data_IF_146076962772
#
_entry.id   IF_146076962772
#
_cell.length_a   1.000
_cell.length_b   1.000
_cell.length_c   1.000
_cell.angle_alpha   90.00
_cell.angle_beta   90.00
_cell.angle_gamma   90.00
#
_symmetry.space_group_name_H-M   'P 1'
#
loop_
_entity.id
_entity.type
_entity.pdbx_description
1 polymer ?
#
# COMPACT_ATOMS: atom_id res chain seq x y z
N UNK A 1 -11.94 -7.55 -27.07
CA UNK A 1 -11.45 -7.08 -27.82
C UNK A 1 -12.86 -6.71 -28.57
N UNK A 2 -12.97 -5.18 -29.30
CA UNK A 2 -14.06 -5.47 -30.46
C UNK A 2 -14.29 -5.46 -31.68
N UNK A 3 -14.73 -6.19 -32.36
CA UNK A 3 -14.48 -6.64 -33.72
C UNK A 3 -15.69 -6.69 -34.67
N UNK A 4 -15.17 -5.99 -35.53
CA UNK A 4 -16.65 -5.61 -36.76
C UNK A 4 -16.30 -6.20 -37.87
N UNK A 5 -16.69 -6.70 -38.96
CA UNK A 5 -16.43 -7.73 -40.23
C UNK A 5 -15.24 -8.69 -39.55
N UNK A 6 -15.09 -9.42 -38.56
CA UNK A 6 -13.65 -9.77 -37.94
C UNK A 6 -12.64 -9.20 -38.37
N UNK A 7 -12.52 -7.53 -38.14
CA UNK A 7 -11.29 -7.01 -37.65
C UNK A 7 -11.46 -6.52 -36.67
N UNK A 8 -10.64 -6.27 -35.63
CA UNK A 8 -10.50 -5.13 -34.49
C UNK A 8 -10.94 -3.30 -34.76
N UNK A 9 -11.80 -3.47 -34.38
CA UNK A 9 -11.96 -2.13 -34.20
C UNK A 9 -11.74 -1.36 -33.07
N UNK A 10 -10.54 -0.75 -33.67
CA UNK A 10 -9.99 0.18 -32.52
C UNK A 10 -10.58 1.33 -32.15
N UNK A 11 -11.11 1.86 -32.68
CA UNK A 11 -11.88 3.48 -32.44
C UNK A 11 -13.11 2.88 -31.21
N UNK A 12 -13.98 2.04 -31.52
CA UNK A 12 -14.95 0.97 -31.04
C UNK A 12 -13.93 0.83 -29.54
N UNK A 13 -13.34 0.44 -28.96
CA UNK A 13 -12.17 -0.01 -27.93
C UNK A 13 -12.07 0.97 -27.71
N UNK A 14 -11.23 2.33 -28.04
CA UNK A 14 -10.76 3.29 -27.28
C UNK A 14 -11.79 4.13 -26.71
N UNK A 15 -12.87 4.33 -27.51
CA UNK A 15 -14.40 4.98 -26.60
C UNK A 15 -14.76 3.82 -25.87
N UNK A 16 -15.07 2.62 -25.87
CA UNK A 16 -15.15 1.55 -24.79
C UNK A 16 -14.59 2.19 -23.33
N UNK A 17 -13.30 1.43 -23.82
CA UNK A 17 -11.95 1.71 -22.45
C UNK A 17 -11.76 3.60 -22.19
N UNK A 18 -12.35 4.64 -22.73
CA UNK A 18 -12.40 5.53 -22.46
C UNK A 18 -13.55 5.83 -20.89
N UNK A 19 -14.85 5.31 -21.60
CA UNK A 19 -15.93 5.32 -20.64
C UNK A 19 -15.63 4.50 -19.48
N UNK A 20 -15.29 3.08 -19.69
CA UNK A 20 -14.46 2.83 -18.52
C UNK A 20 -13.45 3.10 -17.31
N UNK A 21 -12.66 3.79 -18.11
CA UNK A 21 -11.77 4.40 -17.26
C UNK A 21 -12.47 6.00 -16.48
N UNK A 22 -13.39 6.32 -17.12
CA UNK A 22 -14.15 7.90 -16.71
C UNK A 22 -15.53 7.44 -15.87
N UNK A 23 -15.85 6.05 -15.67
CA UNK A 23 -17.17 5.36 -14.87
C UNK A 23 -16.26 5.62 -13.83
N UNK A 24 -14.93 4.92 -13.99
CA UNK A 24 -13.79 4.66 -12.63
C UNK A 24 -13.06 6.02 -12.17
N UNK A 25 -13.58 7.06 -12.38
CA UNK A 25 -13.22 8.57 -12.06
C UNK A 25 -11.53 8.71 -11.81
N UNK A 26 -11.38 7.81 -13.10
CA UNK A 26 -9.73 7.78 -13.46
C UNK A 26 -9.54 8.88 -14.64
N UNK A 27 -8.49 9.46 -14.54
CA UNK A 27 -8.12 10.89 -15.64
C UNK A 27 -7.15 9.84 -16.10
N UNK A 28 -6.85 9.53 -16.99
CA UNK A 28 -5.78 8.97 -18.11
C UNK A 28 -6.68 8.63 -19.66
N UNK A 29 -5.44 8.31 -20.06
CA UNK A 29 -6.06 9.07 -21.84
C UNK A 29 -5.57 6.74 -21.53
N UNK A 30 -7.22 6.48 -22.87
CA UNK A 30 -7.16 5.00 -22.87
C UNK A 30 -5.10 4.56 -24.07
N UNK A 31 -5.07 5.75 -24.28
CA UNK A 31 -3.84 5.39 -25.30
C UNK A 31 -3.05 5.73 -24.72
N UNK A 32 -2.68 6.09 -23.00
CA UNK A 32 -1.46 6.30 -22.51
C UNK A 32 -0.82 4.98 -22.34
N UNK A 33 0.55 5.14 -21.93
CA UNK A 33 1.47 3.77 -22.26
C UNK A 33 1.64 3.61 -20.59
N UNK A 34 1.24 2.33 -19.54
CA UNK A 34 1.33 1.55 -18.32
C UNK A 34 2.59 2.03 -17.85
N UNK A 35 4.13 3.09 -18.31
CA UNK A 35 5.15 2.95 -18.42
C UNK A 35 5.28 4.74 -18.03
N UNK A 36 4.41 5.65 -18.19
CA UNK A 36 3.82 6.75 -17.78
C UNK A 36 2.75 6.82 -16.92
N UNK A 37 2.71 5.83 -16.13
CA UNK A 37 1.70 5.90 -15.06
C UNK A 37 2.00 5.88 -13.78
N UNK A 38 1.25 6.17 -12.68
CA UNK A 38 2.03 6.14 -11.58
C UNK A 38 1.60 4.83 -11.63
N UNK A 39 2.00 3.65 -9.73
CA UNK A 39 2.00 2.54 -9.83
C UNK A 39 0.31 1.94 -9.32
N UNK A 40 -0.16 3.35 -8.87
CA UNK A 40 -1.71 3.49 -8.19
C UNK A 40 -2.34 3.76 -9.37
N UNK A 41 -1.60 4.43 -10.54
CA UNK A 41 -2.96 4.37 -11.65
C UNK A 41 -3.15 3.05 -12.55
N UNK A 42 -2.03 2.45 -12.73
CA UNK A 42 -1.92 1.03 -13.10
C UNK A 42 -2.38 -0.43 -12.47
N UNK A 43 -2.52 -0.16 -11.33
CA UNK A 43 -3.80 -0.74 -10.02
C UNK A 43 -5.08 -0.41 -10.47
N UNK A 44 -5.35 0.80 -10.58
CA UNK A 44 -7.11 0.81 -10.48
C UNK A 44 -7.53 0.20 -12.36
N UNK A 45 -5.96 0.69 -13.00
CA UNK A 45 -6.52 0.34 -14.73
C UNK A 45 -6.84 -1.58 -14.59
N UNK A 46 -5.46 -2.57 -13.89
CA UNK A 46 -6.03 -3.67 -13.62
C UNK A 46 -7.45 -4.39 -12.95
N UNK A 47 -7.50 -3.37 -12.02
CA UNK A 47 -9.20 -3.59 -11.74
C UNK A 47 -10.38 -2.97 -13.00
N UNK A 48 -10.36 -1.97 -13.65
CA UNK A 48 -10.81 -1.83 -14.40
C UNK A 48 -10.51 -2.76 -15.44
N UNK A 49 -9.89 -3.25 -15.92
CA UNK A 49 -10.29 -4.51 -16.64
C UNK A 49 -10.57 -5.39 -16.21
N UNK A 50 -10.70 -6.13 -14.72
CA UNK A 50 -11.34 -7.77 -14.30
C UNK A 50 -12.97 -6.97 -14.15
N UNK A 51 -13.20 -5.57 -14.06
CA UNK A 51 -14.77 -4.56 -14.63
C UNK A 51 -15.22 -5.32 -16.14
N UNK A 52 -14.27 -5.02 -16.93
CA UNK A 52 -14.70 -4.93 -18.28
C UNK A 52 -14.89 -6.17 -19.13
N UNK A 53 -14.68 -7.32 -18.02
CA UNK A 53 -15.13 -8.82 -18.30
C UNK A 53 -16.31 -9.21 -18.20
N UNK A 54 -17.29 -8.22 -16.87
CA UNK A 54 -18.67 -8.88 -16.41
C UNK A 54 -18.03 -9.82 -15.48
N UNK A 55 -16.93 -9.93 -14.59
CA UNK A 55 -16.23 -11.31 -13.94
C UNK A 55 -17.39 -11.18 -12.86
N UNK A 56 -17.64 -12.72 -12.38
CA UNK A 56 -18.46 -12.77 -11.60
C UNK A 56 -17.98 -13.34 -9.96
N UNK A 57 -16.51 -13.23 -9.75
CA UNK A 57 -15.57 -13.22 -9.22
C UNK A 57 -14.50 -12.44 -9.70
N UNK A 58 -13.86 -11.28 -8.05
CA UNK A 58 -12.55 -10.64 -8.46
C UNK A 58 -11.96 -11.08 -7.68
N UNK A 59 -10.80 -11.12 -7.45
CA UNK A 59 -9.43 -11.83 -6.59
C UNK A 59 -8.26 -10.44 -6.44
N UNK A 60 -8.25 -9.90 -5.78
CA UNK A 60 -7.81 -8.45 -4.93
C UNK A 60 -6.35 -8.86 -4.34
N UNK A 61 -5.29 -8.99 -4.51
CA UNK A 61 -4.23 -9.71 -4.16
C UNK A 61 -3.35 -8.07 -3.73
N UNK A 62 -3.22 -7.38 -2.13
CA UNK A 62 -2.79 -6.13 -1.76
C UNK A 62 -2.94 -4.85 -2.62
N UNK A 63 -4.18 -5.03 -3.14
CA UNK A 63 -4.45 -4.32 -3.67
C UNK A 63 -4.07 -2.52 -3.64
N UNK A 64 -3.54 -2.06 -2.34
CA UNK A 64 -3.63 -0.74 -1.78
C UNK A 64 -1.96 -0.60 -1.47
N UNK A 65 -1.10 -1.45 -1.84
CA UNK A 65 0.29 -1.41 -1.34
C UNK A 65 0.79 -0.13 -1.63
N UNK A 66 0.86 0.29 -2.81
CA UNK A 66 1.33 1.48 -3.58
C UNK A 66 0.46 2.31 -3.81
N UNK A 67 -0.83 2.57 -3.02
CA UNK A 67 -1.80 3.55 -2.97
C UNK A 67 -1.78 4.38 -1.81
N UNK A 68 -1.42 5.83 -2.30
CA UNK A 68 -1.65 6.34 -1.35
C UNK A 68 -3.33 6.79 -0.24
N UNK A 69 -3.70 7.02 0.61
CA UNK A 69 -4.73 7.12 1.29
C UNK A 69 -5.95 7.69 0.79
N UNK A 70 -5.66 8.59 -0.02
CA UNK A 70 -6.99 9.46 -1.07
C UNK A 70 -7.45 8.18 -2.20
N UNK A 71 -6.40 7.49 -2.93
CA UNK A 71 -6.61 6.73 -3.62
C UNK A 71 -7.23 5.21 -2.82
N UNK A 72 -7.19 4.83 -1.67
CA UNK A 72 -7.86 3.62 -1.09
C UNK A 72 -9.43 4.01 -1.16
N UNK A 73 -9.77 5.01 -0.43
CA UNK A 73 -11.33 5.46 -0.87
C UNK A 73 -11.57 5.62 -1.96
N UNK A 74 -11.17 5.38 -3.25
CA UNK A 74 -11.68 5.32 -4.38
C UNK A 74 -11.89 3.89 -5.13
N UNK A 75 -10.90 3.17 -4.70
CA UNK A 75 -11.26 1.88 -4.72
C UNK A 75 -12.31 1.09 -3.80
N UNK A 76 -11.90 1.65 -2.43
CA UNK A 76 -13.31 1.27 -2.03
C UNK A 76 -14.57 1.28 -2.39
N UNK A 77 -15.12 2.25 -2.76
CA UNK A 77 -16.00 2.84 -3.49
C UNK A 77 -16.63 2.13 -4.77
N UNK A 78 -14.95 2.21 -5.56
CA UNK A 78 -15.60 0.61 -6.56
C UNK A 78 -15.77 -0.81 -6.24
N UNK A 79 -15.37 -1.30 -5.02
CA UNK A 79 -15.46 -2.81 -4.51
C UNK A 79 -17.16 -2.65 -3.85
N UNK A 80 -17.76 -1.46 -3.60
CA UNK A 80 -18.91 -1.42 -3.16
C UNK A 80 -19.97 -1.47 -4.29
N UNK A 81 -19.39 -0.96 -5.58
CA UNK A 81 -20.60 -0.76 -6.57
C UNK A 81 -20.50 -2.16 -6.77
N UNK A 82 -19.41 -2.87 -7.13
CA UNK A 82 -19.11 -4.16 -7.71
C UNK A 82 -20.34 -5.14 -6.96
N UNK A 83 -20.10 -5.12 -5.75
CA UNK A 83 -20.62 -6.01 -4.33
C UNK A 83 -21.91 -5.47 -4.82
N UNK A 84 -22.28 -4.36 -4.74
CA UNK A 84 -24.25 -4.26 -5.27
C UNK A 84 -24.36 -4.67 -6.47
N UNK A 85 -23.66 -4.77 -7.31
CA UNK A 85 -23.78 -5.71 -8.41
C UNK A 85 -23.91 -6.93 -8.42
N UNK A 86 -23.59 -7.89 -7.48
CA UNK A 86 -23.14 -8.83 -7.25
C UNK A 86 -22.68 -9.66 -7.36
N UNK A 87 -21.42 -9.09 -7.38
CA UNK A 87 -19.94 -9.61 -7.65
C UNK A 87 -19.12 -9.69 -6.33
N UNK A 88 -18.90 -10.99 -6.39
CA UNK A 88 -17.94 -11.90 -5.68
C UNK A 88 -16.94 -11.15 -5.14
N UNK A 89 -16.61 -10.97 -3.99
CA UNK A 89 -14.82 -10.31 -4.35
C UNK A 89 -14.25 -11.11 -2.80
N UNK A 90 -12.82 -11.61 -3.18
CA UNK A 90 -11.86 -12.15 -2.67
C UNK A 90 -10.99 -11.08 -2.13
N UNK A 91 -10.34 -10.64 -1.18
CA UNK A 91 -9.70 -9.51 -0.66
C UNK A 91 -9.22 -9.82 -0.06
N UNK A 92 -7.06 -9.74 -0.18
CA UNK A 92 -6.51 -10.42 0.47
C UNK A 92 -5.62 -9.48 0.58
N UNK A 93 -5.41 -8.43 2.33
CA UNK A 93 -4.29 -8.01 2.89
C UNK A 93 -4.04 -8.07 3.86
N UNK A 94 -3.13 -7.53 4.65
CA UNK A 94 -2.16 -7.33 5.76
C UNK A 94 -2.94 -6.31 6.71
N UNK A 95 -3.33 -5.49 5.94
CA UNK A 95 -3.89 -3.95 6.78
C UNK A 95 -5.13 -4.83 7.48
N UNK A 96 -5.12 -4.08 8.64
CA UNK A 96 -6.67 -4.44 9.77
C UNK A 96 -7.33 -4.00 8.97
N UNK A 97 -7.04 -2.19 9.22
CA UNK A 97 -7.91 -1.51 9.05
C UNK A 97 -8.65 -1.15 7.48
N UNK A 98 -8.14 -1.42 6.39
CA UNK A 98 -9.12 -2.03 5.29
C UNK A 98 -9.61 -2.85 5.48
N UNK A 99 -9.58 -4.46 6.52
CA UNK A 99 -10.10 -5.52 6.45
C UNK A 99 -11.45 -5.12 6.53
N UNK A 100 -11.44 -4.61 8.30
CA UNK A 100 -12.71 -3.97 9.05
C UNK A 100 -13.49 -3.05 8.45
N UNK A 101 -12.81 -2.27 7.59
CA UNK A 101 -13.78 -1.44 6.20
C UNK A 101 -14.35 -2.19 5.65
N UNK A 102 -13.97 -3.13 4.56
CA UNK A 102 -14.37 -3.53 3.36
C UNK A 102 -15.09 -4.92 3.15
N UNK A 103 -14.72 -5.77 4.14
CA UNK A 103 -14.99 -7.27 4.40
C UNK A 103 -16.00 -7.29 5.18
N UNK A 104 -16.92 -8.63 4.59
CA UNK A 104 -17.66 -8.64 5.36
C UNK A 104 -17.81 -9.70 6.21
N UNK A 105 -16.53 -10.91 6.21
CA UNK A 105 -16.46 -12.06 6.46
C UNK A 105 -14.83 -12.13 5.96
N UNK A 106 -13.91 -12.62 7.57
CA UNK A 106 -12.62 -12.61 7.45
C UNK A 106 -12.42 -14.29 7.04
N UNK A 107 -11.25 -14.66 6.59
CA UNK A 107 -10.91 -16.04 6.83
C UNK A 107 -9.21 -15.63 6.88
N UNK A 108 -8.87 -16.59 8.08
CA UNK A 108 -7.72 -16.40 8.72
C UNK A 108 -6.35 -17.89 8.21
N UNK A 109 -5.36 -17.49 7.42
CA UNK A 109 -4.42 -18.34 7.22
C UNK A 109 -3.49 -18.43 7.76
N UNK A 110 -2.44 -19.33 8.13
CA UNK A 110 -0.78 -19.14 8.95
C UNK A 110 0.13 -19.82 8.89
N UNK A 111 1.08 -20.31 8.48
CA UNK A 111 1.90 -21.33 7.71
C UNK A 111 1.32 -21.79 6.76
N UNK A 112 0.57 -21.69 6.05
CA UNK A 112 -0.36 -22.46 4.87
C UNK A 112 -1.53 -23.22 5.29
N UNK A 113 -1.83 -22.88 7.07
CA UNK A 113 -2.62 -23.58 7.18
C UNK A 113 -4.06 -22.73 7.80
N UNK A 114 -5.26 -23.46 7.18
CA UNK A 114 -6.51 -22.67 7.22
C UNK A 114 -6.80 -22.61 9.30
N UNK A 115 -6.68 -21.69 9.72
CA UNK A 115 -7.15 -21.33 11.34
C UNK A 115 -8.49 -21.17 11.82
N UNK A 116 -8.91 -20.22 10.38
CA UNK A 116 -11.01 -20.13 11.05
C UNK A 116 -11.08 -18.82 10.25
N UNK A 117 -12.40 -18.84 10.28
CA UNK A 117 -13.08 -17.64 9.56
C UNK A 117 -13.94 -17.07 10.58
N UNK A 118 -14.96 -15.59 10.56
CA UNK A 118 -15.46 -15.40 11.04
C UNK A 118 -16.08 -13.88 10.25
N UNK A 119 -17.37 -13.58 10.93
CA UNK A 119 -18.30 -12.09 10.79
C UNK A 119 -17.47 -11.22 11.03
N UNK A 120 -17.22 -10.51 10.07
CA UNK A 120 -16.56 -8.92 10.94
C UNK A 120 -16.74 -8.27 11.92
N UNK A 121 -18.13 -8.43 11.85
CA UNK A 121 -19.01 -7.74 13.05
C UNK A 121 -18.81 -8.11 14.56
N UNK A 122 -18.32 -9.77 14.20
CA UNK A 122 -18.50 -10.68 15.03
C UNK A 122 -16.94 -11.02 16.06
N UNK A 123 -15.73 -9.84 15.16
CA UNK A 123 -14.68 -10.02 15.09
C UNK A 123 -13.83 -8.86 15.69
N UNK A 124 -12.92 -8.90 16.96
CA UNK A 124 -12.30 -7.45 17.19
C UNK A 124 -10.71 -7.77 16.28
N UNK A 125 -10.25 -6.30 16.34
CA UNK A 125 -8.65 -6.60 15.96
C UNK A 125 -8.03 -7.44 16.75
N UNK A 126 -7.83 -7.38 18.30
CA UNK A 126 -7.07 -8.02 19.21
C UNK A 126 -7.70 -9.90 18.64
N UNK A 127 -8.29 -10.11 18.26
CA UNK A 127 -9.22 -11.65 18.33
C UNK A 127 -8.08 -12.03 17.00
N UNK A 128 -8.32 -11.30 15.87
CA UNK A 128 -8.11 -11.40 14.32
C UNK A 128 -6.50 -12.14 14.43
N UNK A 129 -5.60 -10.73 15.45
CA UNK A 129 -4.10 -10.28 15.50
C UNK A 129 -3.66 -12.16 16.36
N UNK A 130 -4.78 -11.96 17.52
CA UNK A 130 -4.42 -13.58 18.07
C UNK A 130 -4.29 -14.73 16.92
N UNK A 131 -5.65 -14.87 15.99
CA UNK A 131 -5.44 -15.96 14.94
C UNK A 131 -4.33 -16.40 13.98
N UNK A 132 -4.21 -14.99 13.96
CA UNK A 132 -2.89 -14.95 12.74
C UNK A 132 -1.55 -15.35 13.48
N UNK A 133 -1.45 -14.47 14.86
CA UNK A 133 -0.17 -14.59 15.45
C UNK A 133 0.09 -15.86 15.71
N UNK A 134 -1.42 -16.91 16.70
CA UNK A 134 -1.30 -17.50 17.59
C UNK A 134 -0.80 -17.34 19.00
N UNK A 135 -0.17 -16.34 19.41
CA UNK A 135 -0.27 -16.01 20.60
C UNK A 135 -1.47 -14.96 21.05
N UNK A 136 -1.22 -14.75 22.41
CA UNK A 136 -2.20 -13.83 22.91
C UNK A 136 -0.69 -12.74 22.93
N UNK A 137 -0.68 -11.16 22.29
CA UNK A 137 0.13 -10.39 22.25
C UNK A 137 -0.15 -9.34 23.05
N UNK A 138 0.47 -10.07 24.59
CA UNK A 138 0.45 -9.08 25.77
C UNK A 138 1.63 -8.54 25.70
N UNK A 139 2.50 -8.88 24.94
CA UNK A 139 3.81 -8.29 24.37
C UNK A 139 4.41 -7.77 23.05
N UNK A 140 3.35 -6.76 22.50
CA UNK A 140 3.58 -6.57 21.52
C UNK A 140 5.08 -5.46 21.35
N UNK A 141 5.46 -4.88 22.19
CA UNK A 141 6.97 -4.20 22.10
C UNK A 141 7.29 -3.74 23.46
N UNK A 142 7.83 -4.84 24.14
CA UNK A 142 8.63 -4.37 25.44
C UNK A 142 9.81 -2.99 24.70
N UNK A 143 9.54 -2.34 25.17
CA UNK A 143 10.64 -1.42 24.62
C UNK A 143 11.81 -1.26 25.60
N UNK A 144 12.83 -2.18 25.32
CA UNK A 144 13.94 -2.57 26.94
C UNK A 144 14.61 -1.22 27.15
N UNK A 145 14.82 -0.92 28.21
CA UNK A 145 14.87 0.37 28.79
C UNK A 145 17.07 -0.05 28.32
N UNK A 146 16.75 0.92 27.36
CA UNK A 146 18.42 0.59 27.40
C UNK A 146 18.98 2.17 27.98
N UNK A 147 20.35 1.88 28.36
CA UNK A 147 20.90 2.80 28.95
C UNK A 147 21.48 3.85 27.74
N UNK A 148 20.96 5.07 27.70
CA UNK A 148 21.57 5.82 26.85
C UNK A 148 22.78 6.06 27.18
N UNK A 149 24.00 6.15 26.46
CA UNK A 149 25.16 6.74 26.69
C UNK A 149 25.36 7.98 25.83
N UNK A 150 27.01 8.21 25.04
CA UNK A 150 27.68 9.16 24.62
C UNK A 150 27.32 9.64 23.07
N UNK A 151 27.04 10.09 22.64
CA UNK A 151 26.82 10.47 21.16
C UNK A 151 27.52 9.66 20.15
N UNK A 152 26.86 8.82 19.72
CA UNK A 152 27.96 8.04 18.57
C UNK A 152 28.49 8.13 16.98
N UNK A 153 27.28 8.92 16.87
CA UNK A 153 26.73 9.44 15.25
C UNK A 153 26.44 10.53 15.51
N UNK A 154 27.32 11.74 15.01
CA UNK A 154 26.39 13.23 14.40
C UNK A 154 26.83 13.65 13.07
N UNK A 155 25.65 13.99 12.67
CA UNK A 155 25.70 14.81 11.22
C UNK A 155 25.36 15.98 11.57
N UNK A 156 26.42 17.25 10.96
CA UNK A 156 25.60 18.45 11.14
C UNK A 156 25.70 18.89 9.77
N UNK A 157 24.74 20.06 9.40
CA UNK A 157 24.83 20.69 8.33
C UNK A 157 24.52 19.44 6.90
N UNK A 158 23.76 18.91 6.74
CA UNK A 158 23.46 17.90 5.80
C UNK A 158 22.72 18.79 4.73
N UNK A 159 22.96 18.63 3.90
CA UNK A 159 22.23 19.58 2.24
C UNK A 159 22.39 18.61 1.77
N UNK A 160 21.34 18.64 0.59
CA UNK A 160 21.18 17.57 -0.33
C UNK A 160 20.18 17.60 -1.25
N UNK A 161 20.50 17.98 -2.51
CA UNK A 161 19.90 18.59 -3.77
C UNK A 161 18.59 19.82 -3.48
N UNK A 162 17.85 19.79 -3.87
CA UNK A 162 16.49 20.87 -3.18
C UNK A 162 15.75 20.07 -1.95
N UNK A 163 16.06 19.20 -1.45
CA UNK A 163 14.87 18.35 -0.56
C UNK A 163 15.56 18.18 0.78
N UNK A 164 17.01 18.50 1.35
CA UNK A 164 17.36 18.27 2.46
C UNK A 164 18.36 19.67 2.34
N UNK A 165 17.65 20.52 3.14
CA UNK A 165 18.30 21.79 3.56
C UNK A 165 18.54 22.02 4.77
N UNK A 166 19.86 22.06 5.34
CA UNK A 166 20.47 22.00 6.29
C UNK A 166 20.24 21.47 7.60
N UNK A 167 20.40 19.96 7.89
CA UNK A 167 19.86 19.13 8.73
C UNK A 167 20.58 18.45 9.77
N UNK A 168 20.58 18.85 11.07
CA UNK A 168 21.27 18.26 11.82
C UNK A 168 20.73 17.24 12.46
N UNK A 169 21.37 15.73 12.65
CA UNK A 169 21.31 14.58 13.34
C UNK A 169 22.50 14.05 13.97
N UNK A 170 21.94 14.03 15.46
CA UNK A 170 23.09 12.54 16.22
C UNK A 170 21.85 11.87 17.16
N UNK A 171 22.73 9.95 16.89
CA UNK A 171 22.39 9.15 17.81
C UNK A 171 23.40 8.57 19.05
N UNK A 172 23.15 8.67 20.14
CA UNK A 172 23.84 7.99 21.11
C UNK A 172 23.65 6.64 21.11
N UNK A 173 24.88 5.94 22.01
CA UNK A 173 24.92 4.41 22.24
C UNK A 173 23.77 3.88 22.79
N UNK A 174 22.75 3.07 22.35
CA UNK A 174 21.84 2.72 23.28
C UNK A 174 20.40 3.16 22.87
N UNK A 175 20.60 4.11 21.69
CA UNK A 175 19.30 5.07 21.09
C UNK A 175 19.09 4.39 19.90
N UNK A 176 17.49 4.39 19.54
CA UNK A 176 16.60 4.44 18.67
C UNK A 176 16.36 5.01 18.10
N UNK A 177 16.86 6.00 17.18
CA UNK A 177 16.33 7.42 16.48
C UNK A 177 15.25 7.05 15.62
N UNK A 178 14.00 6.94 15.71
CA UNK A 178 13.00 7.44 14.54
C UNK A 178 13.31 8.15 13.73
N UNK A 179 13.10 8.17 12.11
CA UNK A 179 12.93 9.51 11.23
C UNK A 179 11.73 8.96 10.92
N UNK A 180 10.86 9.98 11.35
CA UNK A 180 9.38 9.94 10.11
C UNK A 180 9.17 11.35 9.67
N UNK A 181 8.34 11.15 8.59
CA UNK A 181 7.38 12.32 7.40
C UNK A 181 6.84 11.22 6.27
N UNK A 182 6.34 12.30 5.15
CA UNK A 182 5.53 12.35 4.51
C UNK A 182 6.33 11.35 2.90
N UNK A 183 5.65 10.67 2.17
CA UNK A 183 6.42 10.21 0.87
C UNK A 183 7.03 11.49 0.52
N UNK A 184 8.20 11.57 0.13
CA UNK A 184 9.08 12.71 -0.55
C UNK A 184 9.88 13.50 -0.06
N UNK A 185 9.47 13.57 1.73
CA UNK A 185 10.15 14.58 2.48
C UNK A 185 11.35 14.18 2.69
N UNK A 186 12.26 13.43 2.03
CA UNK A 186 13.55 13.32 2.11
C UNK A 186 14.26 12.90 2.57
N UNK A 187 13.71 11.62 3.37
CA UNK A 187 13.95 10.54 4.66
C UNK A 187 15.30 9.83 3.91
N UNK A 188 15.63 9.40 2.88
CA UNK A 188 16.48 8.73 1.83
C UNK A 188 17.32 9.37 1.64
N UNK A 189 17.19 10.63 1.08
CA UNK A 189 17.95 11.19 0.62
C UNK A 189 18.72 12.25 1.58
N UNK A 190 18.49 12.23 2.77
CA UNK A 190 19.16 12.88 4.53
C UNK A 190 19.83 11.35 4.57
N UNK A 191 19.52 10.19 5.02
CA UNK A 191 20.41 8.87 5.30
C UNK A 191 21.57 9.04 4.50
N UNK A 192 21.25 8.98 3.13
CA UNK A 192 22.21 8.77 2.23
C UNK A 192 23.41 9.89 2.42
N UNK A 193 22.90 10.94 2.60
CA UNK A 193 23.71 12.09 2.65
C UNK A 193 24.81 12.23 4.00
N UNK A 194 24.15 11.49 4.73
CA UNK A 194 25.19 11.24 5.98
C UNK A 194 26.18 10.18 5.44
N UNK A 195 25.66 9.30 5.39
CA UNK A 195 26.37 8.21 4.37
C UNK A 195 28.04 8.59 4.04
N UNK A 196 27.98 9.81 3.29
CA UNK A 196 28.98 10.34 2.57
C UNK A 196 30.10 11.17 3.07
N UNK A 197 29.59 11.19 4.48
CA UNK A 197 31.05 12.09 5.20
C UNK A 197 31.39 11.17 6.60
N UNK A 198 31.48 9.65 6.68
CA UNK A 198 32.17 9.19 7.06
C UNK A 198 33.82 9.39 6.95
N UNK A 199 34.24 10.27 7.76
CA UNK A 199 35.89 10.52 8.15
C UNK A 199 35.72 9.45 9.56
N UNK A 200 36.27 8.19 9.52
CA UNK A 200 36.31 7.32 10.35
C UNK A 200 37.10 8.15 11.85
N UNK A 201 36.16 7.83 12.77
CA UNK A 201 37.01 8.40 14.34
C UNK A 201 36.93 6.33 14.64
N UNK A 202 38.23 6.29 14.32
CA UNK A 202 38.52 4.74 14.73
C UNK A 202 39.70 5.47 15.51
N UNK A 203 39.31 5.81 16.88
CA UNK A 203 40.01 5.37 17.58
C UNK A 203 39.64 4.38 19.02
#
# INVERSE_FOLDING_TARGET
EITKNGLVDKKAEIEASQKLIEDCGLHVSPKALLRNLTVAQCQLIEIIKAISVNAKVIVMDEPTTSIIDKGVHILFDHINRLKAKGVAIIYISHRMDEIFTICDRISVFRDGQYIGCGEVKDLDEPQLIKMMVGRETTDVFLKLEAKIGDVMFEAKHIVRDKKVKDISISVRSGELLGIAGLVGAGRSELMEGGTMKQKSIAK
#
